data_IF_454250077424
#
_entry.id   IF_454250077424
#
_cell.length_a   1.000
_cell.length_b   1.000
_cell.length_c   1.000
_cell.angle_alpha   90.00
_cell.angle_beta   90.00
_cell.angle_gamma   90.00
#
_symmetry.space_group_name_H-M   'P 1'
#
loop_
_entity.id
_entity.type
_entity.pdbx_description
1 polymer ?
#
# COMPACT_ATOMS: atom_id res chain seq x y z
N UNK A 1 -1.24 -50.35 -45.81
CA UNK A 1 -1.20 -48.90 -45.92
C UNK A 1 -1.21 -48.46 -44.35
N UNK A 2 0.17 -48.24 -43.91
CA UNK A 2 0.27 -47.73 -41.97
C UNK A 2 -0.56 -46.11 -42.08
N UNK A 3 -1.34 -45.85 -41.24
CA UNK A 3 -2.11 -44.19 -40.82
C UNK A 3 -1.57 -44.40 -39.48
N UNK A 4 -0.78 -43.12 -39.84
CA UNK A 4 0.15 -42.27 -38.49
C UNK A 4 -0.95 -41.38 -38.19
N UNK A 5 -1.65 -42.06 -37.01
CA UNK A 5 -2.24 -40.03 -36.23
C UNK A 5 -0.92 -39.80 -35.59
N UNK A 6 -1.37 -38.47 -35.62
CA UNK A 6 -0.51 -37.46 -35.08
C UNK A 6 -1.29 -36.92 -34.15
N UNK A 7 -0.89 -37.48 -32.50
CA UNK A 7 -1.52 -37.11 -31.49
C UNK A 7 -0.95 -35.54 -31.54
N UNK A 8 -1.87 -34.23 -31.43
CA UNK A 8 -1.61 -33.05 -30.97
C UNK A 8 -1.47 -33.45 -29.37
N UNK A 9 -0.65 -32.90 -29.25
CA UNK A 9 -0.02 -32.39 -27.55
C UNK A 9 -0.64 -30.87 -27.17
N UNK A 10 -1.77 -30.82 -27.27
CA UNK A 10 -2.46 -29.23 -26.46
C UNK A 10 -1.19 -29.14 -24.71
N UNK A 11 -0.66 -28.52 -25.57
CA UNK A 11 0.34 -27.75 -24.10
C UNK A 11 -0.78 -27.03 -23.58
N UNK A 12 -1.00 -27.51 -22.41
CA UNK A 12 -2.17 -26.85 -21.69
C UNK A 12 -1.20 -25.94 -20.44
N UNK A 13 -1.10 -24.36 -20.44
CA UNK A 13 -1.14 -23.49 -19.60
C UNK A 13 -1.84 -23.88 -18.85
N UNK A 14 -0.50 -24.41 -17.81
CA UNK A 14 -0.78 -24.76 -16.39
C UNK A 14 -0.89 -23.39 -15.03
N UNK A 15 -2.02 -23.06 -15.57
CA UNK A 15 -3.13 -21.93 -14.79
C UNK A 15 -3.01 -22.32 -13.43
N UNK A 16 -2.11 -22.45 -12.58
CA UNK A 16 -2.46 -22.42 -11.20
C UNK A 16 -3.77 -21.68 -10.48
N UNK A 17 -4.83 -22.40 -9.98
CA UNK A 17 -5.76 -21.71 -9.56
C UNK A 17 -5.15 -21.07 -8.63
N UNK A 18 -5.88 -19.88 -8.13
CA UNK A 18 -5.38 -18.81 -6.81
C UNK A 18 -6.30 -20.00 -5.78
N UNK A 19 -5.28 -19.77 -4.79
CA UNK A 19 -5.77 -20.69 -3.32
C UNK A 19 -7.71 -19.95 -3.17
N UNK A 20 -8.09 -20.82 -2.38
CA UNK A 20 -9.50 -20.23 -1.89
C UNK A 20 -9.17 -19.09 -1.13
N UNK A 21 -8.15 -19.33 -0.46
CA UNK A 21 -7.55 -18.44 0.43
C UNK A 21 -7.33 -16.62 -0.11
N UNK A 22 -6.55 -16.77 -1.32
CA UNK A 22 -6.34 -15.06 -1.95
C UNK A 22 -7.45 -14.95 -2.78
N UNK A 23 -8.86 -15.26 -2.41
CA UNK A 23 -9.82 -14.59 -3.40
C UNK A 23 -10.68 -14.15 -2.09
N UNK A 24 -10.47 -14.02 -1.37
CA UNK A 24 -10.74 -13.81 0.15
C UNK A 24 -10.44 -12.46 0.53
N UNK A 25 -10.45 -11.70 1.46
CA UNK A 25 -10.15 -10.62 2.07
C UNK A 25 -9.34 -11.24 3.35
N UNK A 26 -8.21 -10.20 3.63
CA UNK A 26 -7.37 -10.67 5.30
C UNK A 26 -8.11 -10.89 6.13
N UNK A 27 -7.70 -12.16 6.77
CA UNK A 27 -8.79 -12.33 8.00
C UNK A 27 -8.75 -11.25 9.19
N UNK A 28 -9.58 -10.96 9.81
CA UNK A 28 -10.41 -9.53 10.45
C UNK A 28 -9.62 -9.82 11.63
N UNK A 29 -8.37 -10.52 11.99
CA UNK A 29 -7.36 -10.42 13.21
C UNK A 29 -6.29 -9.91 12.47
N UNK A 30 -5.81 -10.17 11.60
CA UNK A 30 -4.79 -9.85 11.13
C UNK A 30 -4.78 -8.36 10.31
N UNK A 31 -5.69 -8.07 10.09
CA UNK A 31 -6.50 -6.84 9.57
C UNK A 31 -6.51 -5.95 10.61
N UNK A 32 -6.86 -5.86 11.83
CA UNK A 32 -6.59 -5.58 12.94
C UNK A 32 -5.77 -4.73 13.83
N UNK A 33 -4.48 -6.36 13.49
CA UNK A 33 -3.48 -6.11 14.15
C UNK A 33 -2.19 -5.34 13.07
N UNK A 34 -2.12 -4.94 11.95
CA UNK A 34 -2.39 -4.23 11.07
C UNK A 34 -2.38 -3.06 11.19
N UNK A 35 -3.87 -2.81 11.06
CA UNK A 35 -4.33 -0.83 11.64
C UNK A 35 -4.07 -0.65 12.63
N UNK A 36 -3.70 -1.09 13.70
CA UNK A 36 -3.49 -1.00 15.26
C UNK A 36 -2.35 -0.49 15.36
N UNK A 37 -1.12 -1.14 14.47
CA UNK A 37 0.31 -1.03 13.91
C UNK A 37 0.62 0.18 13.44
N UNK A 38 -0.40 0.70 12.06
CA UNK A 38 0.12 1.65 11.81
C UNK A 38 -0.50 3.04 12.54
N UNK A 39 -2.02 2.94 13.11
CA UNK A 39 -2.30 4.19 13.92
C UNK A 39 -1.78 4.67 15.33
N UNK A 40 -0.69 3.25 15.65
CA UNK A 40 0.05 3.70 16.87
C UNK A 40 1.32 4.16 16.67
N UNK A 41 2.08 3.40 14.88
CA UNK A 41 3.03 4.67 14.36
C UNK A 41 2.53 6.33 13.69
N UNK A 42 1.40 6.56 13.90
CA UNK A 42 0.86 8.11 13.67
C UNK A 42 0.65 8.49 15.09
N UNK A 43 0.24 7.58 15.91
CA UNK A 43 0.53 8.48 17.00
C UNK A 43 1.62 8.84 18.03
N UNK A 44 2.58 7.94 17.81
CA UNK A 44 4.25 8.17 17.87
C UNK A 44 4.98 9.12 17.55
N UNK A 45 4.35 9.86 15.87
CA UNK A 45 4.45 10.69 15.09
C UNK A 45 3.89 12.03 15.42
N UNK A 46 2.97 12.08 16.30
CA UNK A 46 2.41 13.53 16.88
C UNK A 46 2.95 13.36 18.20
N UNK A 47 3.54 12.47 18.88
CA UNK A 47 4.61 13.06 19.92
C UNK A 47 6.00 13.11 20.10
N UNK A 48 6.78 13.05 20.85
CA UNK A 48 7.85 13.33 21.02
C UNK A 48 9.02 12.21 20.79
N UNK A 49 7.93 11.13 20.62
CA UNK A 49 8.62 9.34 20.63
C UNK A 49 8.81 8.77 18.99
N UNK A 50 8.60 9.88 17.78
CA UNK A 50 9.06 9.55 16.39
C UNK A 50 10.21 8.74 15.97
N UNK A 51 10.21 7.94 15.36
CA UNK A 51 11.51 7.31 15.19
C UNK A 51 11.12 6.67 13.19
N UNK A 52 11.88 7.15 13.09
CA UNK A 52 12.54 6.33 11.51
C UNK A 52 11.64 5.60 10.68
N UNK A 53 11.87 4.51 11.85
CA UNK A 53 11.29 3.22 11.30
C UNK A 53 9.30 3.62 11.32
N UNK A 54 9.06 4.45 12.16
CA UNK A 54 7.20 4.59 12.16
C UNK A 54 6.66 5.51 11.25
N UNK A 55 7.72 6.30 10.79
CA UNK A 55 7.90 7.11 9.33
C UNK A 55 7.97 6.34 8.36
N UNK A 56 8.17 4.97 7.81
CA UNK A 56 8.83 4.72 7.12
C UNK A 56 7.23 3.52 7.29
N UNK A 57 6.98 3.03 8.21
CA UNK A 57 5.36 2.27 8.38
C UNK A 57 4.42 2.98 7.79
N UNK A 58 4.29 4.63 7.96
CA UNK A 58 3.51 5.00 7.45
C UNK A 58 3.47 5.55 5.92
N UNK A 59 5.09 5.57 5.57
CA UNK A 59 4.80 5.97 3.88
C UNK A 59 4.45 4.30 3.36
N UNK A 60 4.66 3.43 3.75
CA UNK A 60 4.40 1.89 3.43
C UNK A 60 2.95 1.89 3.40
N UNK A 61 2.31 2.03 4.33
CA UNK A 61 0.87 1.91 4.48
C UNK A 61 0.22 3.05 3.28
N UNK A 62 0.68 4.25 3.41
CA UNK A 62 -0.11 5.42 2.67
C UNK A 62 0.28 5.20 0.82
N UNK A 63 1.25 4.50 0.27
CA UNK A 63 1.52 3.59 -0.81
C UNK A 63 0.86 2.55 -1.38
N UNK A 64 0.57 1.51 0.01
CA UNK A 64 -0.30 0.27 -0.19
C UNK A 64 -1.57 0.73 -0.45
N UNK A 65 -2.43 1.58 0.15
CA UNK A 65 -3.49 2.56 0.06
C UNK A 65 -3.45 2.97 -1.43
N UNK A 66 -2.75 3.51 -2.06
CA UNK A 66 -2.50 3.93 -3.23
C UNK A 66 -3.12 3.01 -4.65
N UNK A 67 -1.57 1.97 -3.99
CA UNK A 67 -1.93 1.51 -5.30
C UNK A 67 -3.38 0.03 -5.20
N UNK A 68 -3.73 0.27 -3.60
CA UNK A 68 -5.24 -0.71 -3.91
C UNK A 68 -6.57 0.18 -4.38
N UNK A 69 -6.06 1.42 -4.10
CA UNK A 69 -7.33 2.50 -4.93
C UNK A 69 -7.00 2.26 -6.06
N UNK A 70 -6.12 2.06 -6.54
CA UNK A 70 -5.49 2.28 -8.44
C UNK A 70 -6.32 0.70 -8.49
N UNK A 71 -6.17 -0.07 -8.00
CA UNK A 71 -7.18 -1.62 -8.28
C UNK A 71 -8.41 -1.24 -8.18
N UNK A 72 -9.09 -0.54 -7.98
CA UNK A 72 -10.86 0.10 -7.48
C UNK A 72 -11.32 -0.15 -6.18
N UNK A 73 -10.02 0.16 -4.84
CA UNK A 73 -10.83 -0.13 -3.56
C UNK A 73 -10.41 1.32 -3.09
N UNK A 74 -11.84 1.60 -2.99
CA UNK A 74 -11.63 2.78 -2.55
C UNK A 74 -11.57 4.62 -3.30
N UNK A 75 -11.77 5.58 -2.61
CA UNK A 75 -12.02 6.86 -3.58
C UNK A 75 -11.49 7.80 -2.61
N UNK A 76 -10.27 8.18 -2.79
CA UNK A 76 -9.21 9.41 -1.76
C UNK A 76 -9.07 10.50 -2.62
N UNK A 77 -9.21 11.85 -2.54
CA UNK A 77 -8.55 12.20 -3.62
C UNK A 77 -7.51 12.79 -3.67
N UNK A 78 -6.57 12.93 -4.99
CA UNK A 78 -5.45 12.55 -5.08
C UNK A 78 -4.26 13.21 -4.63
N UNK A 79 -5.00 14.76 -4.13
CA UNK A 79 -4.45 15.62 -3.47
C UNK A 79 -4.19 15.37 -2.08
N UNK A 80 -4.43 14.31 -1.30
CA UNK A 80 -4.37 13.84 -0.20
C UNK A 80 -3.45 13.08 -0.32
N UNK A 81 -2.84 12.28 -1.47
CA UNK A 81 -1.59 11.58 -1.59
C UNK A 81 -0.50 12.46 -1.45
N UNK A 82 -0.68 13.08 -2.61
CA UNK A 82 0.60 14.74 -2.92
C UNK A 82 0.58 14.71 -1.38
N UNK A 83 -0.59 15.30 -0.94
CA UNK A 83 -0.17 15.56 0.78
C UNK A 83 0.98 15.45 1.74
N UNK A 84 0.37 13.80 1.99
CA UNK A 84 0.91 12.80 2.90
C UNK A 84 2.10 12.56 2.05
N UNK A 85 2.82 12.29 0.79
CA UNK A 85 3.70 12.35 0.45
C UNK A 85 4.96 13.42 0.56
N UNK A 86 4.61 15.10 0.55
CA UNK A 86 5.50 16.28 0.61
C UNK A 86 5.44 15.87 2.50
N UNK A 87 4.56 15.66 3.32
CA UNK A 87 4.49 15.45 4.76
C UNK A 87 5.60 14.55 5.26
N UNK A 88 5.79 13.60 3.99
CA UNK A 88 6.63 12.48 4.85
C UNK A 88 8.00 12.97 4.22
N UNK A 89 8.39 13.44 3.21
CA UNK A 89 9.82 14.25 3.12
C UNK A 89 9.97 14.89 3.96
N UNK A 90 9.24 15.88 4.65
CA UNK A 90 9.64 16.90 5.43
C UNK A 90 10.29 16.28 6.93
N UNK A 91 9.37 15.22 7.06
CA UNK A 91 9.48 14.38 8.11
C UNK A 91 10.57 13.62 8.44
N UNK A 92 10.80 13.22 7.53
CA UNK A 92 12.33 12.36 7.46
C UNK A 92 13.71 13.31 7.46
N UNK A 93 13.40 14.72 6.74
CA UNK A 93 14.23 15.49 6.60
C UNK A 93 14.74 16.34 8.20
N UNK A 94 13.36 16.34 9.13
CA UNK A 94 13.17 16.42 10.42
C UNK A 94 13.90 15.54 11.50
N UNK A 95 13.50 14.92 10.89
CA UNK A 95 13.87 13.40 11.90
C UNK A 95 15.36 12.74 11.95
N UNK A 96 16.16 13.43 10.63
CA UNK A 96 17.69 13.53 10.69
C UNK A 96 18.06 14.59 11.89
N UNK A 97 17.23 15.60 12.29
CA UNK A 97 17.84 16.91 12.63
C UNK A 97 17.74 16.53 14.35
N UNK A 98 16.99 15.81 14.75
CA UNK A 98 16.60 15.24 16.03
C UNK A 98 15.43 16.52 16.43
N UNK A 99 14.43 17.05 15.94
CA UNK A 99 13.89 17.94 15.91
C UNK A 99 12.12 17.43 16.69
N UNK A 100 11.88 17.88 17.80
CA UNK A 100 10.50 17.48 18.35
C UNK A 100 9.37 17.27 17.99
N UNK A 101 8.97 17.45 16.66
CA UNK A 101 7.92 17.27 16.32
C UNK A 101 7.85 16.91 14.48
N UNK A 102 7.53 15.40 14.40
CA UNK A 102 7.96 15.49 12.92
C UNK A 102 6.57 15.73 12.21
N UNK A 103 5.28 15.81 12.30
CA UNK A 103 3.87 16.00 11.50
C UNK A 103 3.87 17.72 12.02
N UNK A 104 3.19 18.35 10.85
CA UNK A 104 2.42 19.25 11.24
C UNK A 104 1.34 19.09 11.86
N UNK A 105 0.31 20.13 12.18
CA UNK A 105 -1.18 20.26 12.61
C UNK A 105 -1.64 19.63 10.88
N UNK A 106 -1.59 19.92 10.36
CA UNK A 106 -2.13 20.12 9.00
C UNK A 106 -2.16 18.13 8.08
N UNK A 107 -0.50 17.82 8.69
CA UNK A 107 -0.41 16.56 8.10
C UNK A 107 -1.12 15.36 8.65
N UNK A 108 -1.03 15.32 10.27
CA UNK A 108 -1.75 13.93 10.67
C UNK A 108 -3.30 13.90 10.51
N UNK A 109 -3.88 14.71 10.57
CA UNK A 109 -5.18 14.22 9.53
C UNK A 109 -5.69 13.87 8.47
N UNK A 110 -4.20 14.42 7.67
CA UNK A 110 -4.45 13.72 6.08
C UNK A 110 -3.84 12.60 5.75
N UNK A 111 -3.32 12.12 6.53
CA UNK A 111 -2.57 10.71 6.94
C UNK A 111 -3.49 9.80 7.64
N UNK A 112 -3.99 10.08 8.59
CA UNK A 112 -5.16 9.91 9.34
C UNK A 112 -6.71 9.41 8.57
N UNK A 113 -6.85 9.97 7.76
CA UNK A 113 -7.98 9.91 6.77
C UNK A 113 -7.09 8.73 5.31
N UNK A 114 -5.87 8.50 5.35
CA UNK A 114 -6.19 7.71 4.55
C UNK A 114 -5.40 6.55 5.34
N UNK A 115 -4.70 6.29 6.33
CA UNK A 115 -5.06 5.03 6.96
C UNK A 115 -6.73 4.61 7.43
N UNK A 116 -7.41 5.39 7.74
CA UNK A 116 -9.11 4.48 8.03
C UNK A 116 -9.17 4.37 6.23
N UNK A 117 -9.08 4.52 5.15
CA UNK A 117 -9.19 4.07 3.79
C UNK A 117 -8.35 2.68 3.79
N UNK A 118 -6.98 2.94 4.31
CA UNK A 118 -6.62 1.49 4.14
C UNK A 118 -7.06 0.62 5.00
N UNK A 119 -7.72 0.75 6.32
CA UNK A 119 -8.37 0.04 7.08
C UNK A 119 -9.03 -0.84 6.37
N UNK A 120 -10.04 0.16 5.85
CA UNK A 120 -11.34 -0.70 4.65
C UNK A 120 -11.05 -1.54 3.49
N UNK A 121 -9.90 -1.10 2.86
CA UNK A 121 -9.12 -1.48 1.90
C UNK A 121 -8.73 -3.04 2.24
N UNK A 122 -7.87 -3.24 3.76
CA UNK A 122 -7.79 -4.61 3.93
C UNK A 122 -8.63 -5.45 4.27
N UNK A 123 -9.93 -4.99 4.66
CA UNK A 123 -11.22 -5.47 5.14
C UNK A 123 -12.08 -6.09 3.59
N UNK A 124 -11.97 -5.42 2.84
CA UNK A 124 -12.60 -5.51 1.24
C UNK A 124 -11.67 -6.28 0.29
N UNK A 125 -10.39 -5.85 -0.02
CA UNK A 125 -9.46 -6.59 -1.12
C UNK A 125 -9.48 -7.79 -1.00
N UNK A 126 -9.54 -8.56 -1.97
CA UNK A 126 -8.94 -10.03 -1.62
C UNK A 126 -7.34 -10.21 -1.54
N UNK A 127 -6.91 -11.04 -0.89
CA UNK A 127 -5.95 -10.80 0.04
C UNK A 127 -4.54 -11.14 -1.89
N UNK A 128 -5.13 -11.51 -2.96
CA UNK A 128 -4.42 -11.63 -4.34
C UNK A 128 -4.13 -9.87 -4.49
N UNK A 129 -5.18 -9.24 -4.15
CA UNK A 129 -5.01 -7.80 -4.58
C UNK A 129 -4.06 -7.10 -3.87
N UNK A 130 -3.72 -7.74 -2.36
CA UNK A 130 -3.64 -7.00 -1.61
C UNK A 130 -1.71 -7.28 -1.90
N UNK A 131 -1.59 -8.74 -2.16
CA UNK A 131 -0.09 -8.88 -2.87
C UNK A 131 0.17 -8.58 -3.68
N UNK A 132 -0.04 -8.08 -4.44
CA UNK A 132 -0.15 -7.37 -5.89
C UNK A 132 0.38 -5.72 -5.64
N UNK A 133 -0.55 -5.53 -4.59
CA UNK A 133 0.01 -3.77 -4.61
C UNK A 133 1.14 -3.66 -3.30
N UNK A 134 1.26 -4.60 -2.62
CA UNK A 134 2.56 -5.04 -1.72
C UNK A 134 3.91 -5.29 -2.87
N UNK A 135 3.49 -5.92 -4.16
CA UNK A 135 4.54 -6.48 -5.04
C UNK A 135 4.84 -4.90 -5.62
N UNK A 136 4.33 -4.02 -5.71
CA UNK A 136 4.30 -3.12 -6.62
C UNK A 136 5.13 -1.78 -5.67
N UNK A 137 4.62 -1.69 -4.62
CA UNK A 137 5.53 -1.28 -3.39
C UNK A 137 7.29 -1.83 -3.30
N UNK A 138 7.49 -3.13 -3.62
CA UNK A 138 9.05 -3.82 -3.04
C UNK A 138 8.98 -2.92 -4.65
N UNK A 139 8.42 -3.15 -5.64
CA UNK A 139 9.55 -2.79 -6.99
C UNK A 139 9.49 -1.05 -6.94
N UNK A 140 8.57 -0.83 -6.62
CA UNK A 140 8.69 1.14 -6.15
C UNK A 140 10.39 1.51 -5.58
N UNK A 141 10.21 0.52 -4.29
CA UNK A 141 10.88 1.05 -3.11
C UNK A 141 12.20 0.52 -3.62
N UNK A 142 12.84 -0.65 -4.45
CA UNK A 142 13.84 -1.46 -5.09
C UNK A 142 14.26 -0.30 -6.14
N UNK A 143 14.09 0.64 -6.66
CA UNK A 143 13.78 1.87 -7.69
C UNK A 143 14.48 2.81 -7.83
N UNK A 144 15.04 3.70 -8.27
CA UNK A 144 15.65 5.03 -8.13
C UNK A 144 14.16 5.86 -8.72
N UNK A 145 13.36 5.45 -9.18
CA UNK A 145 12.19 6.44 -9.72
C UNK A 145 11.68 7.28 -8.95
N UNK A 146 10.84 7.92 -10.01
CA UNK A 146 10.12 9.07 -9.13
C UNK A 146 8.96 8.12 -8.39
N UNK A 147 8.23 9.17 -7.55
CA UNK A 147 7.11 8.71 -6.96
C UNK A 147 6.03 8.05 -7.96
N UNK A 148 5.34 6.74 -7.12
CA UNK A 148 4.26 6.15 -8.03
C UNK A 148 2.77 6.72 -7.87
N UNK A 149 2.67 8.22 -7.59
CA UNK A 149 1.85 8.97 -7.29
C UNK A 149 1.79 9.93 -8.65
N UNK A 150 1.02 9.61 -9.49
CA UNK A 150 0.86 10.33 -10.19
C UNK A 150 -0.82 10.92 -10.70
N UNK A 151 -0.78 11.89 -10.84
CA UNK A 151 -1.88 12.71 -10.91
C UNK A 151 -2.16 11.70 -12.31
N UNK A 152 -3.56 11.38 -12.59
CA UNK A 152 -3.76 11.18 -13.63
C UNK A 152 -4.28 11.91 -14.75
N UNK A 153 -3.70 11.88 -16.07
CA UNK A 153 -4.05 12.92 -17.16
C UNK A 153 -5.47 12.53 -17.58
N UNK A 154 -5.84 14.09 -17.45
CA UNK A 154 -7.68 14.25 -17.46
C UNK A 154 -7.24 14.56 -19.47
N UNK A 155 -8.04 13.54 -19.77
CA UNK A 155 -8.41 13.60 -21.22
C UNK A 155 -9.56 14.85 -20.85
#
# INVERSE_FOLDING_TARGET
>A
MAGTKRKATCSGVNRNPLSKSLLLPMPAQSARELSLAHHVALAACRGDSANRHQINELVRSVYMAYFLQRMGFGDMPFECYEHAEAAFENALAVAAKCAERIFSEQDAPVIERLLVLHDRQLSEAPMHRVVEAEKQLRQFLAGTGASPIVRPKSD
#
